data_IF_085065336977
#
_entry.id   IF_085065336977
#
_cell.length_a   1.000
_cell.length_b   1.000
_cell.length_c   1.000
_cell.angle_alpha   90.00
_cell.angle_beta   90.00
_cell.angle_gamma   90.00
#
_symmetry.space_group_name_H-M   'P 1'
#
loop_
_entity.id
_entity.type
_entity.pdbx_description
1 polymer ?
#
# COMPACT_ATOMS: atom_id res chain seq x y z
N UNK A 1 47.42 -36.16 32.64
CA UNK A 1 46.53 -35.59 31.49
C UNK A 1 45.22 -35.35 31.92
N UNK A 2 44.60 -33.81 31.00
CA UNK A 2 44.00 -33.39 31.43
C UNK A 2 43.63 -32.32 29.83
N UNK A 3 42.38 -32.90 29.15
CA UNK A 3 42.08 -32.66 27.98
C UNK A 3 41.25 -31.34 28.09
N UNK A 4 41.35 -30.33 27.11
CA UNK A 4 40.56 -29.07 27.47
C UNK A 4 40.38 -29.49 25.93
N UNK A 5 38.39 -29.38 26.05
CA UNK A 5 38.07 -29.52 25.15
C UNK A 5 37.59 -27.80 24.76
N UNK A 6 37.98 -27.49 23.47
CA UNK A 6 37.82 -26.20 23.08
C UNK A 6 36.97 -26.49 22.48
N UNK A 7 35.37 -26.01 22.78
CA UNK A 7 34.20 -25.95 22.11
C UNK A 7 34.59 -24.55 20.86
N UNK A 8 34.85 -25.25 19.73
CA UNK A 8 35.28 -23.88 18.40
C UNK A 8 33.16 -23.58 18.20
N UNK A 9 32.76 -22.85 18.77
CA UNK A 9 31.97 -21.75 18.49
C UNK A 9 31.58 -21.39 17.24
N UNK A 10 31.38 -22.39 15.69
CA UNK A 10 31.21 -21.35 14.60
C UNK A 10 30.52 -20.80 14.39
N UNK A 11 30.69 -19.40 14.56
CA UNK A 11 29.68 -18.08 14.56
C UNK A 11 29.22 -18.14 12.85
N UNK A 12 29.13 -19.04 12.11
CA UNK A 12 28.44 -18.62 10.75
C UNK A 12 28.17 -17.21 10.93
N UNK A 13 28.96 -15.73 10.14
CA UNK A 13 27.95 -14.88 10.05
C UNK A 13 26.41 -15.23 9.11
N UNK A 14 25.34 -15.05 9.33
CA UNK A 14 24.37 -14.26 8.92
C UNK A 14 24.79 -13.54 8.52
N UNK A 15 24.58 -13.51 6.76
CA UNK A 15 24.61 -12.58 5.85
C UNK A 15 23.58 -11.91 6.14
N UNK A 16 23.57 -10.90 6.97
CA UNK A 16 22.23 -9.66 7.30
C UNK A 16 22.05 -9.70 5.74
N UNK A 17 21.13 -9.73 4.80
CA UNK A 17 20.27 -9.74 3.47
C UNK A 17 20.52 -8.47 3.97
N UNK A 18 20.79 -7.32 2.77
CA UNK A 18 20.76 -6.06 2.81
C UNK A 18 19.63 -5.98 2.18
N UNK A 19 18.53 -6.30 1.99
CA UNK A 19 17.00 -6.77 1.68
C UNK A 19 16.30 -5.77 1.73
N UNK A 20 16.26 -4.50 1.18
CA UNK A 20 15.11 -3.77 1.64
C UNK A 20 13.62 -3.82 1.61
N UNK A 21 12.62 -3.37 2.64
CA UNK A 21 11.22 -4.04 2.38
C UNK A 21 11.18 -3.19 0.94
N UNK A 22 10.14 -4.29 0.29
CA UNK A 22 9.08 -4.13 -0.87
C UNK A 22 7.89 -3.93 -0.80
N UNK A 23 7.24 -2.83 -0.71
CA UNK A 23 5.62 -2.64 -0.90
C UNK A 23 5.54 -2.28 -1.89
N UNK A 24 4.06 -2.66 -2.32
CA UNK A 24 3.46 -2.44 -3.27
C UNK A 24 1.79 -2.05 -2.87
N UNK A 25 1.46 -1.49 -4.11
CA UNK A 25 -0.08 -1.43 -4.08
C UNK A 25 -0.95 -1.53 -5.37
N UNK A 26 -2.01 -2.47 -5.65
CA UNK A 26 -2.79 -2.83 -6.16
C UNK A 26 -4.38 -2.83 -6.51
N UNK A 27 -4.61 -2.03 -7.30
CA UNK A 27 -6.62 -1.53 -7.16
C UNK A 27 -6.92 -3.59 -8.60
N UNK A 28 -7.54 -4.46 -7.71
CA UNK A 28 -7.48 -5.78 -8.11
C UNK A 28 -8.57 -5.72 -9.25
N UNK A 29 -9.57 -4.70 -9.15
CA UNK A 29 -11.14 -4.60 -9.46
C UNK A 29 -11.67 -5.59 -9.48
N UNK A 30 -12.25 -5.25 -8.32
CA UNK A 30 -13.13 -6.33 -7.66
C UNK A 30 -12.85 -7.53 -8.29
N UNK A 31 -11.78 -8.12 -6.91
CA UNK A 31 -11.14 -9.53 -7.17
C UNK A 31 -12.48 -10.48 -6.84
N UNK A 32 -12.64 -10.83 -8.04
CA UNK A 32 -13.80 -12.47 -7.48
C UNK A 32 -13.41 -13.37 -7.05
N UNK A 33 -14.00 -14.16 -6.47
CA UNK A 33 -13.18 -15.96 -6.35
C UNK A 33 -13.37 -15.89 -7.70
N UNK A 34 -13.65 -16.30 -8.82
CA UNK A 34 -14.40 -16.47 -9.88
C UNK A 34 -13.75 -15.39 -11.24
N UNK A 35 -12.39 -15.58 -11.51
CA UNK A 35 -12.22 -15.10 -12.72
C UNK A 35 -12.41 -15.99 -13.72
N UNK A 36 -11.98 -15.38 -15.25
CA UNK A 36 -11.96 -15.76 -16.60
C UNK A 36 -10.03 -16.09 -16.73
N UNK A 37 -9.93 -17.45 -17.37
CA UNK A 37 -9.24 -18.06 -16.99
C UNK A 37 -7.71 -16.96 -17.57
N UNK A 38 -7.86 -16.03 -18.46
CA UNK A 38 -6.82 -15.59 -18.94
C UNK A 38 -6.35 -14.25 -17.97
N UNK A 39 -7.48 -13.61 -17.49
CA UNK A 39 -7.26 -12.63 -15.91
C UNK A 39 -6.24 -13.25 -15.15
N UNK A 40 -6.93 -15.04 -14.95
CA UNK A 40 -6.27 -15.58 -13.52
C UNK A 40 -4.73 -15.48 -13.52
N UNK A 41 -4.18 -15.65 -15.14
CA UNK A 41 -3.48 -15.82 -15.42
C UNK A 41 -2.35 -14.81 -15.42
N UNK A 42 -2.39 -13.48 -16.07
CA UNK A 42 -2.26 -12.58 -16.52
C UNK A 42 -2.30 -11.85 -14.75
N UNK A 43 -2.94 -12.21 -13.86
CA UNK A 43 -3.12 -11.58 -12.26
C UNK A 43 -1.76 -12.34 -11.63
N UNK A 44 -1.79 -13.73 -11.99
CA UNK A 44 -0.83 -14.52 -11.23
C UNK A 44 0.34 -13.75 -11.50
N UNK A 45 0.61 -13.53 -12.94
CA UNK A 45 2.10 -13.39 -13.79
C UNK A 45 2.69 -11.61 -12.96
N UNK A 46 1.75 -10.34 -12.81
CA UNK A 46 1.91 -9.77 -12.34
C UNK A 46 2.26 -9.89 -10.61
N UNK A 47 1.22 -10.31 -9.67
CA UNK A 47 1.76 -10.64 -8.32
C UNK A 47 3.28 -11.19 -8.31
N UNK A 48 3.28 -12.06 -8.84
CA UNK A 48 4.81 -13.06 -8.97
C UNK A 48 6.24 -12.15 -9.00
N UNK A 49 5.93 -11.04 -10.26
CA UNK A 49 6.65 -10.04 -10.84
C UNK A 49 7.19 -8.73 -9.70
N UNK A 50 6.01 -8.46 -9.20
CA UNK A 50 6.59 -7.63 -7.77
C UNK A 50 7.39 -7.84 -7.23
N UNK A 51 7.51 -8.90 -6.93
CA UNK A 51 8.52 -9.18 -5.65
C UNK A 51 8.39 -8.61 -4.46
N UNK A 52 7.31 -8.19 -3.94
CA UNK A 52 6.93 -7.71 -2.76
C UNK A 52 7.03 -8.55 -1.47
N UNK A 53 7.34 -7.51 -0.51
CA UNK A 53 7.33 -8.58 0.81
C UNK A 53 5.78 -7.79 1.70
N UNK A 54 5.10 -7.02 1.14
CA UNK A 54 3.96 -6.21 1.13
C UNK A 54 3.02 -5.58 0.29
N UNK A 55 1.76 -6.46 -0.19
CA UNK A 55 1.00 -5.94 -1.40
C UNK A 55 -0.51 -5.23 -0.33
N UNK A 56 -0.40 -4.15 -0.74
CA UNK A 56 -1.81 -3.42 -0.23
C UNK A 56 -2.93 -3.15 -1.99
N UNK A 57 -4.00 -4.11 -1.19
CA UNK A 57 -4.89 -4.56 -2.04
C UNK A 57 -6.39 -3.88 -2.13
N UNK A 58 -7.11 -3.01 -3.34
CA UNK A 58 -8.28 -2.45 -3.12
C UNK A 58 -9.25 -3.13 -3.74
N UNK A 59 -10.22 -2.91 -3.93
CA UNK A 59 -11.54 -3.58 -4.43
C UNK A 59 -11.09 -5.07 -4.64
N UNK A 60 -11.42 -5.90 -2.93
CA UNK A 60 -11.50 -7.12 -2.85
C UNK A 60 -12.61 -7.25 -2.62
N UNK A 61 -12.95 -8.52 -2.67
CA UNK A 61 -14.48 -9.27 -2.62
C UNK A 61 -14.43 -9.79 -0.74
N UNK A 62 -13.35 -10.52 -0.76
CA UNK A 62 -12.94 -11.50 0.45
C UNK A 62 -11.78 -12.31 0.60
N UNK A 63 -11.37 -12.63 1.45
CA UNK A 63 -10.16 -13.41 1.64
C UNK A 63 -9.81 -14.57 1.34
N UNK A 64 -11.07 -15.22 0.67
CA UNK A 64 -11.12 -16.65 -0.09
C UNK A 64 -10.45 -16.23 -1.55
N UNK A 65 -11.01 -14.89 -2.40
CA UNK A 65 -10.43 -13.95 -3.57
C UNK A 65 -8.95 -14.09 -2.87
N UNK A 66 -8.58 -13.58 -2.16
CA UNK A 66 -7.08 -13.10 -2.10
C UNK A 66 -6.31 -14.46 -1.90
N UNK A 67 -6.21 -15.34 -0.75
CA UNK A 67 -5.77 -16.68 -0.82
C UNK A 67 -5.77 -17.33 -2.54
N UNK A 68 -6.66 -17.23 -3.19
CA UNK A 68 -6.12 -17.88 -4.67
C UNK A 68 -5.34 -17.20 -4.80
N UNK A 69 -4.71 -15.78 -4.60
CA UNK A 69 -3.29 -15.52 -5.62
C UNK A 69 -2.18 -15.25 -4.79
N UNK A 70 -2.65 -15.24 -3.57
CA UNK A 70 -1.43 -14.88 -2.46
C UNK A 70 -1.83 -15.95 -1.79
N UNK A 71 -1.46 -17.45 -1.40
CA UNK A 71 -1.47 -18.53 -1.20
C UNK A 71 -0.94 -18.40 0.66
N UNK A 72 -2.21 -18.94 1.01
CA UNK A 72 -1.63 -18.72 2.91
C UNK A 72 -0.20 -19.54 3.44
N UNK A 73 -0.28 -20.51 2.15
CA UNK A 73 1.63 -21.37 2.48
C UNK A 73 2.56 -19.98 2.68
N UNK A 74 2.43 -19.10 2.08
CA UNK A 74 3.54 -18.07 1.37
C UNK A 74 3.14 -16.66 2.43
N UNK A 75 1.84 -16.08 2.29
CA UNK A 75 1.19 -14.78 3.17
C UNK A 75 0.26 -14.73 3.82
N UNK A 76 0.46 -14.31 4.75
CA UNK A 76 -0.88 -13.74 5.84
C UNK A 76 -1.49 -12.94 5.34
N UNK A 77 -2.98 -12.45 4.92
CA UNK A 77 -3.82 -12.20 4.49
C UNK A 77 -4.76 -11.13 5.85
N UNK A 78 -4.63 -9.85 5.46
CA UNK A 78 -5.23 -9.01 6.56
C UNK A 78 -6.21 -8.30 5.69
N UNK A 79 -7.73 -8.59 6.82
CA UNK A 79 -9.02 -8.03 5.67
C UNK A 79 -9.90 -8.01 6.81
N UNK A 80 -10.77 -7.05 6.68
CA UNK A 80 -12.57 -7.50 7.53
C UNK A 80 -13.24 -8.84 6.72
N UNK A 81 -13.10 -10.12 7.37
CA UNK A 81 -14.27 -10.76 7.21
C UNK A 81 -15.57 -10.97 7.17
N UNK A 82 -16.06 -9.76 7.94
CA UNK A 82 -17.19 -9.34 8.22
C UNK A 82 -18.23 -8.32 7.63
N UNK A 83 -17.15 -7.56 6.98
CA UNK A 83 -17.40 -6.84 5.81
C UNK A 83 -18.61 -7.68 4.50
N UNK A 84 -19.57 -7.16 4.55
CA UNK A 84 -20.40 -7.46 2.85
C UNK A 84 -20.07 -7.04 1.95
N UNK A 85 -19.16 -5.40 1.84
CA UNK A 85 -18.78 -4.75 0.64
C UNK A 85 -18.06 -5.92 -0.04
N UNK A 86 -18.23 -5.48 -1.74
CA UNK A 86 -17.30 -6.50 -2.27
C UNK A 86 -15.80 -5.06 -2.79
N UNK A 87 -15.65 -3.87 -2.28
CA UNK A 87 -14.78 -3.07 -2.46
C UNK A 87 -13.86 -2.91 -1.30
N UNK A 88 -13.50 -4.28 -0.21
CA UNK A 88 -12.75 -4.47 0.73
C UNK A 88 -11.37 -3.22 0.55
N UNK A 89 -10.58 -3.20 1.40
CA UNK A 89 -8.83 -2.89 1.25
C UNK A 89 -8.88 -4.33 2.43
N UNK A 90 -7.22 -4.92 1.88
CA UNK A 90 -6.61 -5.55 1.85
C UNK A 90 -5.16 -5.54 2.00
N UNK A 91 -4.30 -5.88 3.30
CA UNK A 91 -3.43 -6.58 3.07
C UNK A 91 -2.73 -7.92 2.79
N UNK A 92 -1.90 -8.11 1.59
CA UNK A 92 -0.62 -9.50 1.73
C UNK A 92 0.16 -9.31 2.45
N UNK A 93 0.34 -9.82 3.49
CA UNK A 93 2.31 -9.78 3.89
C UNK A 93 2.40 -11.04 4.14
N UNK A 94 3.92 -11.32 2.90
CA UNK A 94 5.00 -12.09 3.23
C UNK A 94 5.40 -12.96 4.57
N UNK A 95 5.03 -14.35 4.43
CA UNK A 95 5.90 -14.96 5.63
C UNK A 95 7.19 -14.75 6.04
N UNK A 96 7.86 -14.49 7.38
CA UNK A 96 8.54 -13.92 8.06
C UNK A 96 8.67 -13.09 8.18
N UNK A 97 8.13 -11.84 7.86
CA UNK A 97 7.44 -10.24 8.20
C UNK A 97 6.81 -10.06 9.39
N UNK A 98 7.24 -9.92 10.53
CA UNK A 98 6.51 -9.16 11.71
C UNK A 98 5.58 -8.18 11.80
N UNK A 99 4.37 -7.97 12.15
CA UNK A 99 2.98 -7.32 11.84
C UNK A 99 2.56 -7.49 13.27
N UNK A 100 1.19 -6.31 13.48
CA UNK A 100 0.69 -6.21 14.45
C UNK A 100 -0.12 -5.37 13.62
N UNK A 101 -1.40 -5.94 14.50
CA UNK A 101 -3.22 -4.75 14.43
C UNK A 101 -3.19 -3.93 15.79
N UNK A 102 -3.55 -2.95 15.89
CA UNK A 102 -3.89 -2.34 16.84
C UNK A 102 -5.09 -3.09 17.58
N UNK A 103 -5.83 -3.40 17.04
CA UNK A 103 -6.60 -4.32 17.90
C UNK A 103 -6.00 -5.41 18.28
N UNK A 104 -4.88 -5.96 18.17
CA UNK A 104 -4.20 -7.15 18.21
C UNK A 104 -4.66 -8.59 17.74
N UNK A 105 -5.43 -8.42 16.66
CA UNK A 105 -6.15 -9.51 16.34
C UNK A 105 -4.96 -9.34 14.82
N UNK A 106 -4.80 -10.98 14.50
CA UNK A 106 -4.05 -11.72 13.96
C UNK A 106 -4.16 -11.61 12.72
N UNK A 107 -5.23 -11.45 11.64
CA UNK A 107 -5.99 -11.74 10.55
C UNK A 107 -7.21 -11.23 9.95
N UNK A 108 -8.27 -11.17 11.13
CA UNK A 108 -9.63 -10.59 10.59
C UNK A 108 -9.21 -9.38 11.50
N UNK A 109 -9.59 -7.93 11.01
CA UNK A 109 -9.93 -6.53 11.44
C UNK A 109 -10.42 -5.85 12.33
N UNK A 110 -10.65 -5.58 13.15
CA UNK A 110 -11.39 -5.14 14.07
C UNK A 110 -11.74 -3.32 12.79
N UNK A 111 -13.12 -3.65 12.26
CA UNK A 111 -13.60 -2.84 12.06
C UNK A 111 -13.64 -1.09 12.27
N UNK A 112 -13.09 -0.50 13.85
CA UNK A 112 -13.18 0.02 14.19
C UNK A 112 -12.07 0.71 14.54
N UNK A 113 -11.14 -0.15 14.81
CA UNK A 113 -9.76 -0.17 15.69
C UNK A 113 -8.92 -0.08 14.74
N UNK A 114 -8.64 -0.83 13.52
CA UNK A 114 -7.77 -1.01 12.46
C UNK A 114 -8.05 -0.51 11.49
N UNK A 115 -8.95 1.01 11.44
CA UNK A 115 -8.95 1.58 10.84
C UNK A 115 -8.77 2.91 10.90
N UNK A 116 -7.98 4.07 10.32
CA UNK A 116 -7.89 5.56 10.69
C UNK A 116 -8.95 6.32 10.92
N UNK A 117 -9.93 5.95 10.72
CA UNK A 117 -11.33 6.73 10.51
C UNK A 117 -11.80 6.04 10.50
N UNK A 118 -13.55 6.40 11.23
CA UNK A 118 -14.59 5.75 11.59
C UNK A 118 -15.56 6.08 10.63
N UNK A 119 -16.61 5.03 9.98
CA UNK A 119 -17.99 4.88 9.68
C UNK A 119 -18.20 6.38 9.02
N UNK A 120 -18.38 7.14 10.33
CA UNK A 120 -18.77 8.64 9.69
C UNK A 120 -18.22 9.66 9.45
N UNK A 121 -17.11 9.37 8.91
CA UNK A 121 -15.98 10.31 8.26
C UNK A 121 -16.63 10.39 7.20
N UNK A 122 -17.17 11.76 6.52
CA UNK A 122 -17.84 11.83 5.04
C UNK A 122 -16.81 11.83 3.72
N UNK A 123 -15.31 12.02 4.33
CA UNK A 123 -14.32 11.88 3.34
C UNK A 123 -13.84 10.56 2.62
N UNK A 124 -14.43 9.40 2.98
CA UNK A 124 -14.07 8.16 3.58
C UNK A 124 -14.91 7.33 3.13
N UNK A 125 -15.21 6.78 1.57
CA UNK A 125 -17.09 6.24 1.38
C UNK A 125 -16.55 4.68 2.01
N UNK A 126 -18.17 4.13 2.08
CA UNK A 126 -18.40 3.09 2.92
C UNK A 126 -16.89 2.14 3.47
N UNK A 127 -16.83 1.03 2.86
CA UNK A 127 -15.64 0.33 3.61
C UNK A 127 -14.04 0.37 2.93
N UNK A 128 -14.18 1.37 2.12
CA UNK A 128 -12.83 1.73 1.52
C UNK A 128 -12.55 3.02 3.10
N UNK A 129 -12.22 2.74 4.00
CA UNK A 129 -11.74 3.41 4.81
C UNK A 129 -10.73 3.35 5.01
N UNK A 130 -9.64 4.22 5.37
CA UNK A 130 -8.08 3.51 4.93
C UNK A 130 -7.34 2.57 6.20
N UNK A 131 -7.32 1.57 5.72
CA UNK A 131 -7.15 0.28 6.86
C UNK A 131 -5.88 -0.01 7.01
N UNK A 132 -5.30 0.21 8.09
CA UNK A 132 -4.14 0.47 8.90
C UNK A 132 -3.23 -1.12 9.70
N UNK A 133 -2.07 -0.71 9.92
CA UNK A 133 -1.13 -1.62 10.20
C UNK A 133 0.21 -1.68 10.55
N UNK A 134 0.58 -2.07 11.48
CA UNK A 134 2.17 -1.39 11.80
C UNK A 134 2.82 -3.30 11.24
N UNK A 135 3.95 -2.56 10.51
CA UNK A 135 5.25 -3.62 10.06
C UNK A 135 6.45 -3.48 11.11
N UNK A 136 7.21 -4.15 11.18
CA UNK A 136 8.68 -4.54 11.76
C UNK A 136 9.52 -4.29 11.06
N UNK A 137 10.71 -3.72 10.80
CA UNK A 137 11.63 -3.69 9.41
C UNK A 137 13.64 -3.79 9.99
N UNK A 138 13.88 -4.01 10.07
CA UNK A 138 15.80 -3.53 10.67
C UNK A 138 15.28 -2.96 12.40
N UNK A 139 14.42 -3.75 13.25
CA UNK A 139 14.21 -3.03 14.22
C UNK A 139 13.12 -1.60 14.55
N UNK A 140 12.85 -1.01 12.80
CA UNK A 140 11.59 0.31 13.16
C UNK A 140 10.36 -0.30 12.98
N UNK A 141 9.61 0.32 13.51
CA UNK A 141 7.96 0.16 13.07
C UNK A 141 7.93 1.06 12.44
N UNK A 142 6.92 0.56 11.01
CA UNK A 142 6.63 1.63 10.23
C UNK A 142 4.36 1.08 9.84
N UNK A 143 4.72 2.55 10.25
CA UNK A 143 2.75 2.07 9.72
C UNK A 143 2.54 2.32 8.38
N UNK A 144 2.11 1.19 7.90
CA UNK A 144 1.55 1.28 6.77
C UNK A 144 -0.35 1.31 6.49
N UNK A 145 -0.88 1.99 5.77
CA UNK A 145 -2.32 2.65 5.02
C UNK A 145 -1.92 1.95 3.90
N UNK A 146 -3.49 1.70 3.78
CA UNK A 146 -4.30 1.35 2.71
C UNK A 146 -5.34 2.18 2.45
N UNK A 147 -5.44 3.03 0.93
CA UNK A 147 -6.49 3.86 0.88
C UNK A 147 -6.97 3.68 -0.65
N UNK A 148 -7.83 3.80 -0.68
CA UNK A 148 -9.02 3.70 -2.07
C UNK A 148 -9.97 4.74 -1.99
N UNK A 149 -9.38 6.23 -2.89
CA UNK A 149 -9.89 7.39 -2.39
C UNK A 149 -11.16 7.61 -3.14
N UNK A 150 -12.13 8.44 -3.14
CA UNK A 150 -13.15 8.41 -3.92
C UNK A 150 -12.99 9.05 -5.24
N UNK A 151 -13.64 8.13 -6.07
CA UNK A 151 -14.03 7.85 -7.68
C UNK A 151 -13.75 8.82 -8.01
N UNK A 152 -13.67 9.67 -9.27
CA UNK A 152 -14.13 10.43 -10.06
C UNK A 152 -15.26 10.31 -10.81
N UNK A 153 -16.28 9.74 -10.63
CA UNK A 153 -17.10 9.21 -11.27
C UNK A 153 -18.44 10.57 -10.50
N UNK A 154 -19.16 10.86 -11.76
CA UNK A 154 -20.06 12.19 -11.95
C UNK A 154 -18.90 13.23 -11.98
N UNK A 155 -17.55 13.01 -12.11
CA UNK A 155 -16.63 14.05 -12.40
C UNK A 155 -15.69 14.61 -11.46
N UNK A 156 -14.48 15.49 -11.89
CA UNK A 156 -13.58 15.72 -11.10
C UNK A 156 -13.34 16.59 -10.44
N UNK A 157 -14.24 17.61 -10.49
CA UNK A 157 -14.97 19.11 -10.26
C UNK A 157 -15.82 18.80 -8.80
N UNK A 158 -16.51 17.96 -8.94
CA UNK A 158 -17.36 17.64 -7.89
C UNK A 158 -16.69 16.48 -6.56
N UNK A 159 -15.72 15.42 -7.18
CA UNK A 159 -15.36 14.65 -6.25
C UNK A 159 -13.89 15.34 -5.71
N UNK A 160 -13.10 16.60 -6.18
CA UNK A 160 -12.01 16.53 -6.39
C UNK A 160 -11.63 17.39 -4.32
N UNK A 161 -13.11 18.05 -4.07
CA UNK A 161 -12.94 18.61 -2.68
C UNK A 161 -12.70 17.29 -1.50
N UNK A 162 -14.12 16.56 -1.93
CA UNK A 162 -14.15 15.24 -0.99
C UNK A 162 -12.27 14.52 -1.09
N UNK A 163 -11.85 14.41 -2.13
CA UNK A 163 -10.12 13.93 -1.77
C UNK A 163 -9.16 14.38 -1.61
N UNK A 164 -9.47 15.72 -1.51
CA UNK A 164 -8.64 17.00 -0.78
C UNK A 164 -8.74 16.81 0.76
N UNK A 165 -10.16 16.91 1.22
CA UNK A 165 -10.52 16.55 2.52
C UNK A 165 -9.71 15.55 2.92
N UNK A 166 -10.07 14.18 2.50
CA UNK A 166 -9.67 13.28 2.58
C UNK A 166 -8.13 13.34 2.95
N UNK A 167 -7.14 13.41 2.14
CA UNK A 167 -5.24 14.09 2.18
C UNK A 167 -5.58 14.91 3.60
N UNK A 168 -5.90 15.82 3.80
CA UNK A 168 -6.07 16.61 4.92
C UNK A 168 -6.51 15.42 6.48
N UNK A 169 -7.12 15.04 6.11
CA UNK A 169 -7.65 13.78 7.58
C UNK A 169 -6.20 12.76 7.34
N UNK A 170 -5.52 12.71 6.40
CA UNK A 170 -4.60 11.64 6.13
C UNK A 170 -3.50 12.30 6.61
N UNK A 171 -3.12 13.13 6.45
CA UNK A 171 -2.26 14.10 6.89
C UNK A 171 -2.03 14.63 8.51
N UNK A 172 -3.34 14.93 9.24
CA UNK A 172 -4.01 14.76 10.93
C UNK A 172 -3.34 12.93 11.48
N UNK A 173 -3.62 12.90 10.54
CA UNK A 173 -3.57 11.09 11.27
C UNK A 173 -2.00 11.01 11.38
N UNK A 174 -1.63 10.89 10.25
CA UNK A 174 -0.02 10.54 9.88
C UNK A 174 0.77 11.22 11.30
N UNK A 175 0.60 12.50 11.35
CA UNK A 175 1.21 13.68 12.12
C UNK A 175 1.15 13.09 13.71
N UNK A 176 0.15 12.57 13.93
CA UNK A 176 -0.31 11.81 14.99
C UNK A 176 0.48 10.19 15.49
N UNK A 177 0.74 9.72 14.29
CA UNK A 177 0.83 8.50 14.23
C UNK A 177 2.09 8.19 15.51
N UNK A 178 2.05 7.05 16.26
CA UNK A 178 3.42 6.47 17.28
C UNK A 178 4.63 6.27 16.74
N UNK A 179 4.99 6.18 14.95
CA UNK A 179 5.89 6.10 14.27
C UNK A 179 6.42 6.88 13.74
N UNK A 180 7.62 6.92 13.73
CA UNK A 180 8.61 7.80 12.86
C UNK A 180 8.39 7.74 11.44
N UNK A 181 8.04 6.51 11.04
CA UNK A 181 7.76 5.71 9.23
C UNK A 181 6.37 5.30 9.28
N UNK A 182 6.28 5.65 7.69
CA UNK A 182 4.58 5.80 7.39
C UNK A 182 4.90 5.58 6.20
N UNK A 183 4.14 5.08 5.68
CA UNK A 183 4.07 4.49 3.94
C UNK A 183 2.48 4.51 3.71
N UNK A 184 2.04 5.09 2.92
CA UNK A 184 0.41 5.31 2.20
C UNK A 184 0.57 4.87 0.87
N UNK A 185 -0.40 3.92 0.70
CA UNK A 185 -0.09 2.41 0.04
C UNK A 185 -1.89 2.88 -0.61
N UNK A 186 -2.20 2.62 -2.08
CA UNK A 186 -3.40 2.85 -2.67
C UNK A 186 -3.65 3.23 -4.04
N UNK A 187 -5.21 2.93 -3.95
CA UNK A 187 -5.60 3.93 -5.39
C UNK A 187 -6.42 5.16 -5.10
N UNK A 188 -5.50 6.28 -5.38
CA UNK A 188 -5.48 7.76 -5.23
C UNK A 188 -7.03 8.13 -6.13
N UNK A 189 -7.26 7.37 -7.11
CA UNK A 189 -8.20 7.69 -7.90
C UNK A 189 -7.80 9.24 -8.72
N UNK A 190 -6.50 9.71 -8.49
CA UNK A 190 -5.80 11.41 -8.85
C UNK A 190 -4.61 10.54 -9.51
N UNK A 191 -3.54 11.68 -10.56
CA UNK A 191 -2.79 11.95 -10.99
C UNK A 191 -1.54 12.75 -10.32
N UNK A 192 -0.35 12.27 -10.35
CA UNK A 192 0.92 12.72 -9.18
C UNK A 192 0.39 13.95 -8.80
N UNK A 193 0.23 14.67 -9.75
CA UNK A 193 0.10 15.93 -9.80
C UNK A 193 -1.12 17.01 -9.08
N UNK A 194 -2.06 16.13 -9.01
CA UNK A 194 -3.47 16.74 -8.97
C UNK A 194 -3.34 17.27 -7.28
N UNK A 195 -4.05 17.69 -7.14
CA UNK A 195 -4.36 18.84 -5.92
C UNK A 195 -4.30 17.85 -4.22
N UNK A 196 -4.88 16.70 -4.91
CA UNK A 196 -4.95 16.41 -3.41
C UNK A 196 -3.67 15.65 -3.06
N UNK A 197 -2.87 15.03 -3.93
CA UNK A 197 -1.69 14.57 -3.83
C UNK A 197 -0.79 15.59 -3.44
N UNK A 198 -0.43 16.82 -4.24
CA UNK A 198 0.41 18.13 -4.00
C UNK A 198 0.12 17.96 -2.37
N UNK A 199 -0.95 18.08 -1.92
CA UNK A 199 -1.39 18.05 -0.14
C UNK A 199 -0.46 17.06 0.40
N UNK A 200 -0.72 15.85 -0.09
CA UNK A 200 -0.19 15.08 0.93
C UNK A 200 1.19 15.03 1.03
N UNK A 201 1.42 15.14 -0.29
CA UNK A 201 3.41 15.71 -0.50
C UNK A 201 4.31 16.74 0.47
N UNK A 202 2.86 18.02 0.61
CA UNK A 202 3.61 19.44 1.43
C UNK A 202 3.11 19.31 2.59
N UNK A 203 2.64 18.45 3.54
CA UNK A 203 1.46 18.22 4.38
C UNK A 203 0.72 19.29 4.77
N UNK A 204 0.41 19.85 3.81
CA UNK A 204 -0.84 21.47 3.72
C UNK A 204 -1.44 21.47 2.37
N UNK A 205 -2.82 21.57 2.58
CA UNK A 205 -3.97 22.14 1.18
C UNK A 205 -2.96 23.09 0.37
N UNK A 206 -2.95 22.26 -0.86
CA UNK A 206 -2.15 22.71 -1.41
C UNK A 206 -2.52 22.83 -3.32
N UNK A 207 -2.78 23.71 -4.33
CA UNK A 207 -3.11 23.22 -5.04
C UNK A 207 -2.55 22.65 -6.17
N UNK A 208 -3.49 22.10 -7.68
CA UNK A 208 -2.81 21.16 -8.46
C UNK A 208 -1.87 22.24 -9.31
N UNK A 209 -0.67 21.41 -9.11
CA UNK A 209 0.45 21.86 -10.06
C UNK A 209 1.36 20.27 -10.43
N UNK A 210 2.23 20.69 -11.70
CA UNK A 210 3.05 20.00 -11.35
C UNK A 210 4.27 19.84 -10.50
N UNK A 211 4.83 19.28 -10.06
CA UNK A 211 5.67 19.15 -8.68
C UNK A 211 6.78 17.91 -9.09
N UNK A 212 8.06 18.19 -9.10
CA UNK A 212 8.60 17.28 -9.52
C UNK A 212 10.11 17.32 -8.27
N UNK A 213 9.47 17.90 -7.04
CA UNK A 213 10.28 17.91 -6.13
C UNK A 213 9.80 17.35 -4.92
N UNK A 214 10.51 16.34 -4.30
CA UNK A 214 10.04 15.31 -3.24
C UNK A 214 9.44 16.28 -2.16
N UNK A 215 8.22 15.85 -1.96
CA UNK A 215 7.51 16.59 -0.69
C UNK A 215 8.18 16.83 0.62
N UNK A 216 7.61 17.88 1.02
CA UNK A 216 8.61 18.38 2.70
C UNK A 216 7.49 17.31 3.98
N UNK A 217 6.64 16.50 3.17
CA UNK A 217 6.00 15.34 4.66
C UNK A 217 5.96 13.87 4.37
N UNK A 218 5.20 13.93 2.84
CA UNK A 218 5.00 12.91 2.29
C UNK A 218 6.34 13.08 0.17
N UNK A 219 6.62 11.56 0.41
CA UNK A 219 7.35 11.68 -0.82
C UNK A 219 6.65 10.55 -2.02
N UNK A 220 6.06 11.22 -3.02
CA UNK A 220 5.77 10.78 -4.03
C UNK A 220 6.64 10.41 -4.89
N UNK A 221 6.56 8.62 -4.95
CA UNK A 221 6.84 7.89 -5.55
C UNK A 221 7.03 7.66 -6.95
N UNK A 222 5.77 8.30 -7.17
CA UNK A 222 5.17 7.77 -8.87
C UNK A 222 5.39 9.36 -9.70
N UNK A 223 5.75 10.45 -9.32
CA UNK A 223 6.11 11.29 -10.54
C UNK A 223 7.32 11.18 -10.90
N UNK A 224 8.77 10.40 -10.85
CA UNK A 224 9.25 9.92 -11.31
C UNK A 224 9.56 9.04 -12.04
N UNK A 225 8.17 8.17 -12.03
CA UNK A 225 7.62 7.01 -13.30
C UNK A 225 6.40 7.69 -14.08
N UNK A 226 6.35 8.82 -13.53
CA UNK A 226 5.48 9.70 -14.78
C UNK A 226 6.31 10.10 -15.60
N UNK A 227 7.26 10.69 -15.39
CA UNK A 227 8.48 11.73 -15.94
C UNK A 227 9.81 10.36 -16.80
N UNK A 228 9.20 9.03 -16.67
CA UNK A 228 9.56 7.86 -17.50
C UNK A 228 8.77 7.19 -18.58
N UNK A 229 7.50 7.87 -18.32
CA UNK A 229 6.63 7.22 -19.35
C UNK A 229 6.46 5.76 -18.64
N UNK A 230 6.32 5.53 -17.27
CA UNK A 230 6.35 4.33 -16.77
C UNK A 230 4.73 4.22 -15.95
N UNK A 231 4.02 5.30 -15.92
CA UNK A 231 2.72 5.67 -15.77
C UNK A 231 2.10 6.02 -16.63
N UNK A 232 0.55 5.40 -17.07
CA UNK A 232 -0.64 5.32 -17.75
C UNK A 232 -1.38 6.52 -17.66
N UNK A 233 -1.64 7.13 -18.08
CA UNK A 233 -2.73 8.12 -17.46
C UNK A 233 -3.99 8.23 -18.81
N UNK A 234 -4.88 7.88 -18.10
CA UNK A 234 -6.51 8.07 -19.07
C UNK A 234 -6.94 6.90 -20.14
N UNK A 235 -6.28 5.54 -19.49
CA UNK A 235 -6.72 4.54 -20.36
C UNK A 235 -8.00 3.88 -20.49
N UNK A 236 -9.14 4.00 -21.82
CA UNK A 236 -9.91 3.71 -21.49
C UNK A 236 -10.01 2.27 -21.91
N UNK A 237 -11.29 1.60 -21.60
CA UNK A 237 -11.31 0.60 -21.80
C UNK A 237 -11.16 -0.21 -23.20
N UNK A 238 -11.24 0.90 -24.43
CA UNK A 238 -11.04 0.36 -25.54
C UNK A 238 -9.44 0.44 -25.92
N UNK A 239 -8.62 1.12 -25.50
CA UNK A 239 -7.23 1.56 -25.35
C UNK A 239 -6.53 0.37 -25.99
N UNK A 240 -5.78 -0.13 -26.79
CA UNK A 240 -5.11 -1.24 -27.34
C UNK A 240 -3.76 -0.87 -26.79
N UNK A 241 -3.81 -1.13 -25.84
CA UNK A 241 -2.15 -1.71 -25.16
C UNK A 241 -1.41 -2.91 -26.01
N UNK A 242 -1.10 -2.65 -27.21
CA UNK A 242 -0.15 -3.53 -27.39
C UNK A 242 1.14 -3.86 -27.17
N UNK A 243 1.47 -2.96 -25.88
CA UNK A 243 2.45 -3.81 -25.14
C UNK A 243 1.59 -3.82 -23.25
N UNK A 244 2.21 -4.81 -23.04
CA UNK A 244 2.26 -4.78 -21.52
C UNK A 244 3.68 -3.71 -20.44
N UNK A 245 3.09 -2.54 -20.47
CA UNK A 245 3.40 -1.54 -19.70
C UNK A 245 4.85 -2.03 -19.04
N UNK A 246 6.21 -1.81 -19.52
CA UNK A 246 7.16 -2.39 -18.93
C UNK A 246 6.91 -2.04 -17.41
N UNK A 247 6.28 -2.46 -16.61
CA UNK A 247 6.76 -2.65 -15.00
C UNK A 247 8.38 -2.38 -14.26
N UNK A 248 8.52 -0.99 -14.47
CA UNK A 248 10.42 -0.83 -14.12
C UNK A 248 10.30 -1.04 -12.48
N UNK A 249 12.22 -1.19 -12.35
CA UNK A 249 12.23 -1.84 -11.48
C UNK A 249 12.11 -1.11 -10.05
N UNK A 250 12.82 -1.80 -9.03
CA UNK A 250 12.72 -1.25 -7.24
C UNK A 250 13.04 0.27 -7.23
N UNK A 251 12.35 1.01 -7.10
CA UNK A 251 13.35 2.38 -6.44
C UNK A 251 13.99 1.91 -4.80
N UNK A 252 15.44 2.50 -5.07
CA UNK A 252 15.59 2.36 -3.80
C UNK A 252 15.35 3.22 -2.84
N UNK A 253 14.41 3.82 -2.60
CA UNK A 253 14.19 4.84 -1.30
C UNK A 253 14.80 5.09 -0.20
N UNK A 254 16.21 5.78 -0.16
CA UNK A 254 16.78 5.65 1.07
C UNK A 254 15.80 6.89 1.91
N UNK A 255 15.13 6.55 2.74
CA UNK A 255 14.64 7.39 3.61
C UNK A 255 14.94 8.28 4.87
N UNK A 256 15.33 9.61 4.49
CA UNK A 256 15.99 10.73 5.53
C UNK A 256 15.08 11.76 5.83
N UNK A 257 15.16 11.92 6.98
CA UNK A 257 14.44 12.80 7.23
C UNK A 257 14.92 14.05 7.12
N UNK A 258 14.32 15.40 6.72
CA UNK A 258 14.73 16.78 6.93
C UNK A 258 14.18 17.21 8.25
N UNK A 259 14.88 17.45 8.91
CA UNK A 259 14.55 18.17 10.58
C UNK A 259 14.65 19.46 10.27
N UNK A 260 13.17 20.21 10.54
CA UNK A 260 14.05 21.93 10.94
C UNK A 260 14.25 21.29 13.05
#
# INVERSE_FOLDING_TARGET
MKIILLCLLIVTPYAISSENLRLATYNSKFLPACMNKVRVINYQSVINNLNADVVALQEVRDRYAVERYFPATDWNIIIDDDSTDDMNLAFAIRKGFQYRLDSGNLKNVDKNIDFAFPKSNPNFIDERRVLKLFISYKGKEILLLNHHAKSRYNGRMITDEQRTNAALDLIDYIYQAPTEYAALLGDFNDTPDDRSLNTLERGIDSPMQIENVNGSFLINITEPLTLKEHVSFGLKSLDKTDSICKISQSIDTRFKKIKY
#
